data_IF_461976005484
#
_entry.id   IF_461976005484
#
_cell.length_a   1.000
_cell.length_b   1.000
_cell.length_c   1.000
_cell.angle_alpha   90.00
_cell.angle_beta   90.00
_cell.angle_gamma   90.00
#
_symmetry.space_group_name_H-M   'P 1'
#
loop_
_entity.id
_entity.type
_entity.pdbx_description
1 polymer ?
#
# COMPACT_ATOMS: atom_id res chain seq x y z
N UNK A 1 -9.73 -6.27 18.06
CA UNK A 1 -10.05 -5.72 16.68
C UNK A 1 -9.48 -4.51 16.83
N UNK A 2 -8.49 -4.46 15.59
CA UNK A 2 -7.95 -3.08 15.28
C UNK A 2 -8.55 -1.92 13.98
N UNK A 3 -8.85 -1.05 14.73
CA UNK A 3 -9.49 0.09 13.93
C UNK A 3 -8.70 1.22 13.72
N UNK A 4 -8.33 1.14 12.65
CA UNK A 4 -7.81 2.80 12.58
C UNK A 4 -8.70 4.03 11.20
N UNK A 5 -8.83 5.20 11.42
CA UNK A 5 -9.99 5.68 10.81
C UNK A 5 -8.66 6.79 10.25
N UNK A 6 -9.01 7.13 9.04
CA UNK A 6 -7.94 8.69 8.14
C UNK A 6 -8.81 9.37 7.82
N UNK A 7 -8.67 10.81 7.83
CA UNK A 7 -9.81 12.21 7.76
C UNK A 7 -9.15 12.91 6.30
N UNK A 8 -9.71 13.69 5.76
CA UNK A 8 -9.64 14.49 4.95
C UNK A 8 -9.04 13.68 4.10
N UNK A 9 -8.84 12.43 3.68
CA UNK A 9 -8.04 11.58 2.57
C UNK A 9 -8.23 12.07 0.89
N UNK A 10 -7.51 12.58 0.84
CA UNK A 10 -7.44 13.00 -1.29
C UNK A 10 -6.72 12.07 -2.14
N UNK A 11 -6.19 11.38 -1.72
CA UNK A 11 -5.45 10.16 -2.76
C UNK A 11 -5.28 9.06 -1.71
N UNK A 12 -5.25 7.83 -2.56
CA UNK A 12 -4.74 6.19 -1.97
C UNK A 12 -4.06 5.78 -3.07
N UNK A 13 -2.92 5.13 -2.95
CA UNK A 13 -2.31 4.53 -3.82
C UNK A 13 -1.58 3.59 -3.00
N UNK A 14 -1.31 2.30 -4.15
CA UNK A 14 -0.28 1.38 -3.95
C UNK A 14 0.91 1.75 -4.26
N UNK A 15 1.99 1.70 -3.02
CA UNK A 15 3.43 1.82 -3.19
C UNK A 15 4.20 0.75 -3.75
N UNK A 16 4.05 -0.54 -2.98
CA UNK A 16 4.89 -1.38 -2.44
C UNK A 16 4.32 -2.61 -2.84
N UNK A 17 4.75 -3.46 -3.96
CA UNK A 17 4.33 -5.09 -3.54
C UNK A 17 5.11 -5.84 -3.27
N UNK A 18 5.41 -7.23 -2.14
CA UNK A 18 6.12 -7.88 -1.85
C UNK A 18 5.58 -9.26 -1.43
N UNK A 19 5.13 -9.93 -2.68
CA UNK A 19 4.23 -11.36 -2.69
C UNK A 19 4.78 -12.58 -1.53
N UNK A 20 6.48 -12.55 -1.65
CA UNK A 20 6.72 -13.32 -0.53
C UNK A 20 7.16 -13.21 0.86
N UNK A 21 6.96 -11.38 0.90
CA UNK A 21 6.78 -11.21 2.44
C UNK A 21 6.03 -11.22 3.21
N UNK A 22 5.03 -12.52 3.32
CA UNK A 22 4.28 -12.44 4.03
C UNK A 22 2.81 -11.50 3.20
N UNK A 23 2.59 -12.06 1.61
CA UNK A 23 1.83 -10.91 0.70
C UNK A 23 1.86 -9.91 0.97
N UNK A 24 2.64 -8.95 1.57
CA UNK A 24 2.88 -7.78 2.08
C UNK A 24 2.65 -6.48 0.77
N UNK A 25 1.50 -5.60 1.05
CA UNK A 25 1.36 -4.62 0.30
C UNK A 25 1.17 -3.39 1.59
N UNK A 26 2.23 -2.44 0.44
CA UNK A 26 2.00 -0.86 1.31
C UNK A 26 1.73 -0.01 0.71
N UNK A 27 0.10 1.01 1.39
CA UNK A 27 -0.39 1.87 0.41
C UNK A 27 0.13 3.40 1.18
N UNK A 28 -0.14 3.92 0.58
CA UNK A 28 0.11 5.74 0.90
C UNK A 28 -1.30 6.12 0.55
N UNK A 29 -1.71 7.22 2.08
CA UNK A 29 -2.87 7.99 2.14
C UNK A 29 -2.39 9.39 2.02
N UNK A 30 -2.88 10.09 0.73
CA UNK A 30 -2.36 11.67 0.74
C UNK A 30 -3.83 12.39 1.56
N UNK A 31 -3.90 13.34 2.21
CA UNK A 31 -4.86 14.33 2.80
C UNK A 31 -4.85 15.36 1.81
N UNK A 32 -5.46 16.32 1.98
CA UNK A 32 -6.12 16.99 1.23
C UNK A 32 -4.65 18.50 1.59
N UNK A 33 -4.28 18.11 2.30
CA UNK A 33 -2.84 19.33 2.48
C UNK A 33 -1.73 19.15 1.50
N UNK A 34 -1.76 17.64 1.68
CA UNK A 34 -0.59 16.97 0.61
C UNK A 34 0.54 16.22 1.83
N UNK A 35 0.10 16.01 2.97
CA UNK A 35 1.16 15.02 3.99
C UNK A 35 0.25 13.90 3.56
N UNK A 36 1.62 12.64 3.52
CA UNK A 36 1.46 11.69 3.50
C UNK A 36 1.73 10.44 4.47
N UNK A 37 0.74 9.28 4.66
CA UNK A 37 1.09 8.32 5.55
C UNK A 37 1.05 6.91 4.90
N UNK A 38 2.15 5.93 5.32
CA UNK A 38 2.32 4.77 4.40
C UNK A 38 1.99 3.87 5.38
N UNK A 39 1.43 2.50 5.28
CA UNK A 39 0.75 1.44 6.02
C UNK A 39 0.64 0.09 5.35
N UNK A 40 1.76 -0.51 5.83
CA UNK A 40 2.08 -1.86 5.00
C UNK A 40 0.87 -2.98 6.22
N UNK A 41 0.46 -3.63 4.53
CA UNK A 41 -0.68 -4.98 5.19
C UNK A 41 -0.15 -6.08 5.16
N UNK A 42 -0.07 -6.99 5.55
CA UNK A 42 0.19 -8.41 5.31
C UNK A 42 -0.75 -9.88 5.28
N UNK A 43 -1.00 -10.61 4.92
CA UNK A 43 -1.82 -11.51 4.11
C UNK A 43 -2.48 -11.45 2.92
N UNK A 44 -3.88 -11.78 2.77
CA UNK A 44 -4.58 -11.66 1.98
C UNK A 44 -5.03 -10.41 1.69
N UNK A 45 -3.85 -9.60 0.77
CA UNK A 45 -3.88 -8.33 0.37
C UNK A 45 -4.41 -7.99 -0.96
N UNK A 46 -4.53 -9.20 -1.95
CA UNK A 46 -4.65 -8.84 -3.50
C UNK A 46 -5.57 -7.93 -3.69
N UNK A 47 -6.52 -7.88 -3.10
CA UNK A 47 -7.74 -6.42 -3.49
C UNK A 47 -6.72 -5.22 -3.27
N UNK A 48 -5.49 -5.19 -2.98
CA UNK A 48 -5.09 -4.09 -3.08
C UNK A 48 -4.67 -4.06 -4.72
N UNK A 49 -4.27 -4.73 -5.36
CA UNK A 49 -3.85 -4.66 -6.53
C UNK A 49 -4.63 -3.53 -7.87
N UNK A 50 -5.82 -3.30 -6.80
CA UNK A 50 -7.02 -2.64 -7.91
C UNK A 50 -6.84 -1.12 -7.54
N UNK A 51 -6.26 -0.42 -6.67
CA UNK A 51 -5.42 0.68 -6.18
C UNK A 51 -4.58 1.39 -7.73
N UNK A 52 -4.84 2.36 -7.90
CA UNK A 52 -3.87 2.99 -8.73
C UNK A 52 -2.44 3.20 -7.88
N UNK A 53 -1.33 2.97 -8.69
CA UNK A 53 0.16 2.63 -8.31
C UNK A 53 0.70 4.18 -8.28
N UNK A 54 1.73 4.40 -7.05
CA UNK A 54 2.22 5.54 -6.70
C UNK A 54 3.10 5.40 -7.93
N UNK A 55 3.48 6.88 -8.06
CA UNK A 55 4.70 7.03 -9.23
C UNK A 55 6.36 6.17 -8.97
N UNK A 56 6.68 6.15 -7.02
CA UNK A 56 7.61 6.00 -6.69
C UNK A 56 7.14 4.32 -6.95
N UNK A 57 6.01 3.58 -7.58
CA UNK A 57 5.54 2.19 -6.97
C UNK A 57 6.85 1.38 -7.31
N UNK A 58 6.75 0.30 -6.48
CA UNK A 58 8.04 -1.15 -6.72
C UNK A 58 7.52 -2.39 -6.00
N UNK A 59 7.92 -3.02 -7.21
CA UNK A 59 7.29 -4.62 -7.28
C UNK A 59 8.56 -5.24 -6.71
N UNK A 60 8.78 -5.91 -5.76
CA UNK A 60 9.65 -6.67 -5.63
C UNK A 60 9.14 -8.09 -5.97
N UNK A 61 10.25 -8.86 -6.88
CA UNK A 61 9.62 -9.56 -7.67
C UNK A 61 10.55 -10.87 -7.12
N UNK A 62 10.08 -12.02 -6.81
CA UNK A 62 10.40 -13.14 -6.59
C UNK A 62 11.67 -13.15 -7.42
N UNK A 63 13.00 -13.19 -6.66
CA UNK A 63 14.69 -13.77 -7.30
C UNK A 63 14.17 -15.16 -7.20
N UNK A 64 14.12 -16.29 -8.65
CA UNK A 64 14.23 -17.09 -8.89
C UNK A 64 15.39 -17.73 -8.35
N UNK A 65 15.01 -18.59 -7.19
CA UNK A 65 16.35 -19.51 -6.82
C UNK A 65 17.34 -20.74 -7.60
#
# INVERSE_FOLDING_TARGET
MIDMSFHRVAKVELVTSYVDNGNSRTIRITNNKGEETEITLYGNTDALDALPKSDDFRAVERVAA
#
